data_IF_184546584496
#
_entry.id   IF_184546584496
#
_cell.length_a   1.000
_cell.length_b   1.000
_cell.length_c   1.000
_cell.angle_alpha   90.00
_cell.angle_beta   90.00
_cell.angle_gamma   90.00
#
_symmetry.space_group_name_H-M   'P 1'
#
loop_
_entity.id
_entity.type
_entity.pdbx_description
1 polymer ?
#
# COMPACT_ATOMS: atom_id res chain seq x y z
N UNK A 1 -16.36 -12.64 8.06
CA UNK A 1 -16.61 -11.45 7.29
C UNK A 1 -16.32 -10.30 8.03
N UNK A 2 -15.35 -9.35 7.07
CA UNK A 2 -15.16 -7.88 6.78
C UNK A 2 -16.16 -7.10 7.16
N UNK A 3 -16.27 -6.58 8.11
CA UNK A 3 -17.17 -5.88 8.40
C UNK A 3 -17.35 -4.12 7.91
N UNK A 4 -16.19 -3.75 7.69
CA UNK A 4 -15.74 -2.44 7.12
C UNK A 4 -15.79 -2.45 5.37
N UNK A 5 -14.94 -3.31 4.65
CA UNK A 5 -15.26 -3.59 3.47
C UNK A 5 -15.35 -4.86 2.33
N UNK A 6 -16.82 -5.40 3.11
CA UNK A 6 -17.27 -6.37 2.12
C UNK A 6 -17.26 -6.49 1.27
N UNK A 7 -17.20 -7.39 0.26
CA UNK A 7 -17.42 -7.55 -1.30
C UNK A 7 -18.31 -6.63 -1.60
N UNK A 8 -19.74 -6.80 -1.40
CA UNK A 8 -20.63 -5.85 -2.08
C UNK A 8 -20.43 -4.09 -1.93
N UNK A 9 -19.88 -3.89 -0.93
CA UNK A 9 -19.40 -2.68 -0.53
C UNK A 9 -18.28 -2.07 -1.43
N UNK A 10 -17.27 -3.01 -1.28
CA UNK A 10 -15.93 -2.53 -2.19
C UNK A 10 -16.53 -2.70 -3.81
N UNK A 11 -17.41 -3.06 -4.57
CA UNK A 11 -17.89 -3.04 -5.48
C UNK A 11 -18.67 -1.70 -5.81
N UNK A 12 -19.65 -1.62 -4.90
CA UNK A 12 -20.43 -0.46 -5.02
C UNK A 12 -19.43 1.05 -4.92
N UNK A 13 -18.26 0.93 -4.12
CA UNK A 13 -16.90 1.90 -4.05
C UNK A 13 -16.56 1.81 -5.63
N UNK A 14 -16.24 0.94 -5.55
CA UNK A 14 -15.46 0.83 -7.16
C UNK A 14 -16.09 1.29 -8.41
N UNK A 15 -17.81 1.36 -8.63
CA UNK A 15 -18.61 1.54 -9.56
C UNK A 15 -19.01 3.09 -9.18
N UNK A 16 -18.90 3.94 -8.40
CA UNK A 16 -18.95 5.10 -8.08
C UNK A 16 -17.59 6.04 -8.16
N UNK A 17 -16.68 5.35 -8.35
CA UNK A 17 -15.62 6.34 -8.02
C UNK A 17 -15.07 6.07 -9.47
N UNK A 18 -15.19 4.58 -10.20
CA UNK A 18 -14.48 4.82 -11.67
C UNK A 18 -15.44 5.83 -12.60
N UNK A 19 -14.46 6.04 -13.71
CA UNK A 19 -15.16 6.66 -15.31
C UNK A 19 -16.53 5.78 -15.80
N UNK A 20 -17.81 6.45 -16.09
CA UNK A 20 -18.93 5.01 -16.47
C UNK A 20 -18.72 4.27 -17.57
N UNK A 21 -18.71 3.30 -17.46
CA UNK A 21 -18.09 1.87 -18.71
C UNK A 21 -16.78 1.16 -18.10
N UNK A 22 -16.22 1.91 -17.25
CA UNK A 22 -14.63 1.34 -16.94
C UNK A 22 -15.45 -0.10 -16.15
N UNK A 23 -14.47 -1.17 -16.48
CA UNK A 23 -14.19 -2.23 -15.13
C UNK A 23 -13.15 -2.38 -14.28
N UNK A 24 -13.14 -3.16 -12.82
CA UNK A 24 -11.97 -3.07 -11.73
C UNK A 24 -10.36 -3.06 -12.62
N UNK A 25 -10.69 -3.71 -14.04
CA UNK A 25 -9.08 -3.40 -14.52
C UNK A 25 -8.48 -2.44 -14.80
N UNK A 26 -9.52 -1.23 -14.82
CA UNK A 26 -9.08 0.66 -14.72
C UNK A 26 -7.76 0.63 -14.34
N UNK A 27 -6.48 1.61 -14.62
CA UNK A 27 -5.75 1.75 -13.73
C UNK A 27 -5.80 2.71 -12.21
N UNK A 28 -6.92 3.05 -11.90
CA UNK A 28 -7.42 3.87 -10.69
C UNK A 28 -7.41 2.30 -9.70
N UNK A 29 -8.75 1.90 -10.57
CA UNK A 29 -8.62 0.17 -9.37
C UNK A 29 -7.28 -0.51 -9.75
N UNK A 30 -6.90 -1.01 -10.42
CA UNK A 30 -5.62 -1.82 -10.82
C UNK A 30 -4.54 -1.25 -11.66
N UNK A 31 -3.61 -0.98 -10.76
CA UNK A 31 -2.55 -0.24 -11.52
C UNK A 31 -1.24 -1.56 -12.23
N UNK A 32 -1.74 -2.69 -11.53
CA UNK A 32 -0.81 -3.66 -12.26
C UNK A 32 -1.25 -4.18 -13.74
N UNK A 33 -2.90 -4.10 -14.66
CA UNK A 33 -3.37 -4.68 -15.40
C UNK A 33 -3.42 -3.34 -16.80
N UNK A 34 -3.92 -2.18 -16.06
CA UNK A 34 -4.31 -1.08 -17.21
C UNK A 34 -3.58 -0.34 -17.15
N UNK A 35 -2.30 0.16 -16.73
CA UNK A 35 -0.78 0.87 -17.45
C UNK A 35 -0.03 0.55 -16.37
N UNK A 36 0.27 -0.35 -16.17
CA UNK A 36 1.75 -0.95 -15.42
C UNK A 36 2.94 0.78 -15.78
N UNK A 37 3.63 1.41 -14.83
CA UNK A 37 3.79 2.67 -15.11
C UNK A 37 5.31 1.86 -15.39
N UNK A 38 6.36 2.70 -16.63
CA UNK A 38 7.37 2.46 -17.12
C UNK A 38 8.36 2.03 -16.17
N UNK A 39 8.92 1.19 -16.25
CA UNK A 39 10.45 0.69 -15.67
C UNK A 39 11.49 2.21 -14.56
N UNK A 40 11.36 2.91 -15.92
CA UNK A 40 11.90 4.50 -15.79
C UNK A 40 10.98 5.17 -14.69
N UNK A 41 9.60 5.26 -15.11
CA UNK A 41 9.20 5.80 -13.64
C UNK A 41 8.82 4.70 -12.50
N UNK A 42 8.96 3.66 -11.95
CA UNK A 42 8.77 3.04 -11.43
C UNK A 42 10.38 3.16 -10.28
N UNK A 43 11.90 3.58 -10.99
CA UNK A 43 13.02 3.62 -10.65
C UNK A 43 12.90 4.79 -9.68
N UNK A 44 12.26 6.08 -10.10
CA UNK A 44 12.19 7.04 -9.31
C UNK A 44 11.05 7.33 -8.26
N UNK A 45 10.24 5.99 -8.05
CA UNK A 45 9.40 5.75 -6.73
C UNK A 45 10.15 5.62 -5.86
N UNK A 46 9.38 6.73 -4.77
CA UNK A 46 10.06 7.32 -3.58
C UNK A 46 9.98 5.90 -2.75
N UNK A 47 10.98 5.97 -1.59
CA UNK A 47 11.24 4.92 -0.60
C UNK A 47 9.59 5.01 -0.20
N UNK A 48 8.65 3.05 0.41
CA UNK A 48 7.75 3.43 0.47
C UNK A 48 7.06 2.38 1.26
N UNK A 49 6.41 2.62 2.92
CA UNK A 49 6.07 1.85 3.65
C UNK A 49 4.64 1.39 3.06
N UNK A 50 4.52 0.20 3.18
CA UNK A 50 3.12 -0.34 3.38
C UNK A 50 2.72 -1.60 3.77
N UNK A 51 1.85 -0.78 4.98
CA UNK A 51 0.87 -1.35 5.83
C UNK A 51 -0.15 -2.53 5.48
N UNK A 52 -0.40 -3.63 5.86
CA UNK A 52 -1.47 -4.92 5.27
C UNK A 52 -1.57 -5.27 6.41
N UNK A 53 -3.14 -5.74 6.16
CA UNK A 53 -3.63 -6.31 7.86
C UNK A 53 -4.23 -7.81 7.41
N UNK A 54 -4.11 -8.74 7.81
CA UNK A 54 -3.79 -10.13 7.44
C UNK A 54 -5.72 -10.91 6.77
N UNK A 55 -6.67 -10.37 7.72
CA UNK A 55 -8.09 -10.78 7.44
C UNK A 55 -8.50 -9.03 5.91
N UNK A 56 -7.75 -8.06 5.80
CA UNK A 56 -8.27 -7.31 4.71
C UNK A 56 -8.52 -7.98 3.96
N UNK A 57 -9.81 -7.84 2.99
CA UNK A 57 -10.11 -8.58 1.44
C UNK A 57 -9.68 -7.82 0.86
N UNK A 58 -8.27 -6.73 0.87
CA UNK A 58 -7.73 -6.27 -0.02
C UNK A 58 -5.88 -6.77 0.00
N UNK A 59 -6.06 -7.34 0.86
CA UNK A 59 -4.34 -8.11 0.98
C UNK A 59 -3.75 -8.61 -0.21
N UNK A 60 -4.54 -9.22 -0.45
CA UNK A 60 -3.97 -10.07 -2.10
C UNK A 60 -3.45 -8.70 -3.01
N UNK A 61 -4.17 -7.36 -3.23
CA UNK A 61 -3.54 -6.91 -4.20
C UNK A 61 -2.90 -5.53 -3.58
N UNK A 62 -2.64 -5.81 -2.33
CA UNK A 62 -1.77 -4.84 -1.37
C UNK A 62 -0.21 -5.42 -1.71
N UNK A 63 -0.22 -6.85 -1.70
CA UNK A 63 0.82 -7.49 -1.72
C UNK A 63 1.83 -7.58 -3.32
N UNK A 64 0.82 -7.51 -4.20
CA UNK A 64 0.77 -7.71 -5.53
C UNK A 64 1.84 -6.09 -5.56
N UNK A 65 1.10 -5.14 -4.83
CA UNK A 65 1.67 -3.74 -5.75
C UNK A 65 2.85 -3.43 -4.62
N UNK A 66 3.22 -4.16 -3.27
CA UNK A 66 5.03 -4.40 -2.65
C UNK A 66 5.57 -5.32 -3.71
N UNK A 67 5.01 -6.12 -4.22
CA UNK A 67 6.20 -6.86 -4.98
C UNK A 67 6.13 -5.94 -6.63
N UNK A 68 5.83 -5.56 -7.01
CA UNK A 68 5.65 -4.65 -7.93
C UNK A 68 6.61 -3.45 -7.86
N UNK A 69 6.56 -2.90 -6.89
CA UNK A 69 7.30 -1.72 -6.71
C UNK A 69 9.09 -2.45 -6.10
N UNK A 70 9.10 -3.84 -5.46
CA UNK A 70 10.30 -4.41 -5.09
C UNK A 70 11.18 -5.15 -6.60
N UNK A 71 10.47 -5.41 -6.97
CA UNK A 71 10.89 -6.23 -8.51
C UNK A 71 11.46 -4.76 -9.62
N UNK A 72 11.00 -3.45 -9.74
CA UNK A 72 11.28 -2.21 -9.77
C UNK A 72 12.71 -1.62 -9.00
N UNK A 73 12.80 -2.28 -8.10
CA UNK A 73 14.54 -2.07 -7.44
C UNK A 73 14.32 -0.82 -6.11
N UNK A 74 12.82 -0.71 -6.44
CA UNK A 74 12.00 0.54 -4.86
C UNK A 74 12.26 -0.08 -3.42
N UNK A 75 12.87 1.13 -2.62
CA UNK A 75 12.81 0.41 -1.26
C UNK A 75 11.83 0.30 -0.30
N UNK A 76 11.52 -0.35 -0.56
CA UNK A 76 9.84 -1.07 0.28
C UNK A 76 10.10 -1.70 1.70
N UNK A 77 9.49 -1.00 2.69
CA UNK A 77 9.36 -1.86 3.87
C UNK A 77 7.72 -2.14 4.01
N UNK A 78 7.60 -3.41 4.20
CA UNK A 78 6.25 -3.98 4.49
C UNK A 78 5.84 -4.49 5.80
N UNK A 79 4.87 -3.72 6.52
CA UNK A 79 4.43 -3.99 7.77
C UNK A 79 2.71 -5.09 7.74
N UNK A 80 2.94 -6.14 8.50
CA UNK A 80 1.78 -6.87 8.29
C UNK A 80 1.68 -7.42 9.81
N UNK A 81 0.55 -7.07 9.90
CA UNK A 81 -0.37 -7.94 11.38
C UNK A 81 -1.51 -8.67 10.56
N UNK A 82 -1.25 -10.27 10.95
CA UNK A 82 -2.10 -11.34 10.64
C UNK A 82 -3.34 -11.25 11.12
N UNK A 83 -3.50 -10.44 12.00
CA UNK A 83 -4.87 -11.06 12.96
C UNK A 83 -5.52 -9.41 12.78
N UNK A 84 -5.17 -8.28 11.90
CA UNK A 84 -5.86 -6.86 11.77
C UNK A 84 -6.55 -7.43 10.68
N UNK A 85 -7.98 -6.35 10.95
CA UNK A 85 -8.85 -6.16 9.81
C UNK A 85 -8.60 -4.72 9.12
N UNK A 86 -9.33 -4.62 7.80
CA UNK A 86 -9.46 -3.46 7.05
C UNK A 86 -9.70 -2.47 8.24
N UNK A 87 -8.55 -1.19 8.33
CA UNK A 87 -8.89 0.06 9.17
C UNK A 87 -8.71 -0.39 10.69
N UNK A 88 -8.58 -1.12 11.04
CA UNK A 88 -7.93 -1.11 12.41
C UNK A 88 -7.51 -0.80 13.25
N UNK A 89 -6.35 0.19 13.19
CA UNK A 89 -5.92 1.33 13.32
C UNK A 89 -7.52 2.22 14.19
N UNK A 90 -8.26 2.72 13.33
CA UNK A 90 -9.05 3.56 13.31
C UNK A 90 -9.97 3.12 14.98
N UNK A 91 -10.41 2.13 15.27
CA UNK A 91 -10.30 1.35 16.29
C UNK A 91 -9.81 0.65 17.06
N UNK A 92 -8.89 0.54 17.03
CA UNK A 92 -7.87 0.44 18.36
C UNK A 92 -6.24 1.29 18.37
N UNK A 93 -6.23 2.03 19.36
CA UNK A 93 -5.35 2.74 19.93
C UNK A 93 -3.74 2.63 19.95
N UNK A 94 -4.07 0.96 20.33
CA UNK A 94 -2.46 0.36 20.50
C UNK A 94 -2.20 0.25 19.05
N UNK A 95 -3.14 -0.45 17.97
CA UNK A 95 -2.73 -0.36 16.69
C UNK A 95 -1.98 0.73 15.97
N UNK A 96 -3.35 1.88 16.53
CA UNK A 96 -2.60 2.91 15.93
C UNK A 96 -1.14 3.79 16.25
N UNK A 97 -1.27 3.99 17.32
CA UNK A 97 -0.01 4.08 18.21
C UNK A 97 1.26 3.28 17.75
N UNK A 98 1.10 1.83 17.10
CA UNK A 98 2.02 1.36 16.93
C UNK A 98 2.29 1.86 15.15
N UNK A 99 1.53 1.73 14.27
CA UNK A 99 1.52 2.56 12.90
C UNK A 99 2.30 3.47 13.10
N UNK A 100 1.72 4.53 13.78
CA UNK A 100 2.79 5.62 14.55
C UNK A 100 3.93 5.82 14.34
N UNK A 101 4.36 4.38 15.13
CA UNK A 101 5.74 4.77 15.40
C UNK A 101 6.54 3.89 14.25
N UNK A 102 5.50 3.10 13.66
CA UNK A 102 6.43 2.11 12.22
C UNK A 102 6.47 3.39 11.44
N UNK A 103 5.57 4.05 11.01
CA UNK A 103 5.67 5.52 10.30
C UNK A 103 6.93 6.33 10.78
N UNK A 104 7.52 6.71 11.96
CA UNK A 104 8.08 7.89 12.70
C UNK A 104 9.38 6.84 12.10
N UNK A 105 9.58 5.66 12.83
CA UNK A 105 10.99 5.08 12.05
C UNK A 105 11.25 5.21 10.54
N UNK A 106 10.23 4.58 10.33
CA UNK A 106 10.35 4.74 8.15
C UNK A 106 11.08 6.50 7.92
N UNK A 107 10.04 7.25 8.48
CA UNK A 107 10.81 8.22 7.92
C UNK A 107 12.26 8.79 8.46
N UNK A 108 12.81 8.65 9.65
CA UNK A 108 13.67 8.56 10.29
C UNK A 108 14.64 7.78 9.24
N UNK A 109 14.70 6.52 9.27
CA UNK A 109 15.65 6.28 8.45
C UNK A 109 15.59 6.46 7.04
N UNK A 110 14.44 6.69 6.23
CA UNK A 110 14.65 7.11 5.06
C UNK A 110 15.56 8.66 4.66
N UNK A 111 15.25 9.69 5.96
CA UNK A 111 16.06 10.63 5.08
C UNK A 111 17.68 10.67 5.59
N UNK A 112 18.45 9.89 5.69
CA UNK A 112 19.60 9.89 5.83
C UNK A 112 20.09 9.80 4.84
N UNK A 113 20.86 10.83 4.49
CA UNK A 113 21.84 11.05 3.38
C UNK A 113 23.18 10.13 3.47
N UNK A 114 23.77 9.62 2.92
CA UNK A 114 25.06 8.99 3.29
C UNK A 114 26.23 10.58 3.17
N UNK A 115 26.78 10.58 4.36
CA UNK A 115 27.82 11.96 4.67
C UNK A 115 28.82 11.64 3.55
N UNK A 116 28.82 12.15 2.22
CA UNK A 116 29.97 12.01 1.75
C UNK A 116 31.65 11.98 2.42
N UNK A 117 31.96 11.15 2.64
CA UNK A 117 33.29 11.59 3.24
C UNK A 117 34.27 11.69 1.88
N UNK A 118 34.62 12.68 2.04
CA UNK A 118 35.48 13.13 1.06
C UNK A 118 37.08 12.56 1.26
N UNK A 119 37.85 12.26 0.19
CA UNK A 119 38.93 11.45 0.54
C UNK A 119 39.67 13.80 0.28
#
# INVERSE_FOLDING_TARGET
>A
DDKIVPLPVSDLLWRLALPEGADRDHPFCNPLKGSRPSPEVLRRFPATMVAVEGLDPLLDRQLEFVKMLQEAGVHVEQRMDPTGSHGVELLDMAKAEALCRDISNFMSSSFVTPSTSSL
#
